data_IF_396745998633
#
_entry.id   IF_396745998633
#
_cell.length_a   1.000
_cell.length_b   1.000
_cell.length_c   1.000
_cell.angle_alpha   90.00
_cell.angle_beta   90.00
_cell.angle_gamma   90.00
#
_symmetry.space_group_name_H-M   'P 1'
#
loop_
_entity.id
_entity.type
_entity.pdbx_description
1 polymer ?
#
# COMPACT_ATOMS: atom_id res chain seq x y z
N UNK A 1 -8.49 -92.63 31.70
CA UNK A 1 -8.75 -91.63 31.86
C UNK A 1 -7.94 -90.43 32.17
N UNK A 2 -7.63 -89.42 31.18
CA UNK A 2 -6.88 -88.24 31.78
C UNK A 2 -7.36 -87.04 31.29
N UNK A 3 -7.47 -86.50 32.34
CA UNK A 3 -7.96 -85.16 32.35
C UNK A 3 -7.40 -83.73 31.78
N UNK A 4 -7.70 -83.17 30.61
CA UNK A 4 -7.80 -82.02 29.81
C UNK A 4 -7.39 -81.13 30.32
N UNK A 5 -6.51 -80.22 30.97
CA UNK A 5 -6.16 -79.53 31.94
C UNK A 5 -5.56 -78.35 30.90
N UNK A 6 -5.84 -78.33 29.90
CA UNK A 6 -5.45 -77.42 28.77
C UNK A 6 -6.35 -76.14 28.44
N UNK A 7 -7.17 -75.20 29.41
CA UNK A 7 -8.06 -74.07 28.36
C UNK A 7 -8.43 -72.94 29.91
N UNK A 8 -7.47 -72.56 30.64
CA UNK A 8 -7.34 -71.07 31.21
C UNK A 8 -6.18 -70.57 31.29
N UNK A 9 -5.08 -70.80 30.12
CA UNK A 9 -3.74 -69.95 30.12
C UNK A 9 -4.30 -68.92 28.73
N UNK A 10 -5.29 -69.40 27.81
CA UNK A 10 -5.43 -68.32 26.82
C UNK A 10 -5.30 -66.87 27.03
N UNK A 11 -6.38 -66.86 27.96
CA UNK A 11 -7.54 -65.25 28.21
C UNK A 11 -6.45 -64.66 29.04
N UNK A 12 -5.56 -65.20 30.06
CA UNK A 12 -4.72 -64.39 30.81
C UNK A 12 -3.56 -63.62 29.76
N UNK A 13 -2.79 -64.70 29.25
CA UNK A 13 -2.03 -64.31 27.87
C UNK A 13 -2.67 -62.89 26.88
N UNK A 14 -3.72 -63.35 26.53
CA UNK A 14 -4.38 -62.16 25.57
C UNK A 14 -4.51 -61.17 26.29
N UNK A 15 -4.60 -61.12 27.69
CA UNK A 15 -5.17 -59.52 28.75
C UNK A 15 -3.56 -59.15 28.74
N UNK A 16 -2.75 -59.86 29.21
CA UNK A 16 -1.12 -59.77 29.33
C UNK A 16 -0.72 -58.94 27.58
N UNK A 17 -0.49 -59.37 26.94
CA UNK A 17 -0.46 -58.53 25.54
C UNK A 17 -1.12 -57.20 25.43
N UNK A 18 -2.77 -56.83 25.88
CA UNK A 18 -3.29 -55.76 25.39
C UNK A 18 -2.55 -54.89 26.31
N UNK A 19 -2.47 -55.25 27.85
CA UNK A 19 -1.55 -54.47 28.65
C UNK A 19 -0.76 -53.88 28.18
N UNK A 20 0.27 -54.79 28.12
CA UNK A 20 1.74 -54.51 27.14
C UNK A 20 1.61 -53.52 25.88
N UNK A 21 0.60 -53.90 25.30
CA UNK A 21 0.66 -52.75 24.05
C UNK A 21 0.44 -51.42 24.57
N UNK A 22 -0.98 -51.02 25.56
CA UNK A 22 -1.41 -50.55 25.89
C UNK A 22 -0.19 -49.26 26.64
N UNK A 23 0.75 -50.16 27.53
CA UNK A 23 2.09 -49.21 28.18
C UNK A 23 2.64 -49.03 27.08
N UNK A 24 3.06 -49.75 26.09
CA UNK A 24 3.97 -49.12 25.16
C UNK A 24 3.42 -47.88 23.89
N UNK A 25 1.69 -48.28 23.98
CA UNK A 25 1.24 -47.24 23.00
C UNK A 25 1.63 -45.57 24.13
N UNK A 26 1.26 -45.56 25.46
CA UNK A 26 1.23 -44.65 26.00
C UNK A 26 3.07 -44.09 26.20
N UNK A 27 3.78 -45.02 26.17
CA UNK A 27 4.81 -44.35 26.63
C UNK A 27 5.15 -43.82 25.42
N UNK A 28 5.09 -44.62 24.24
CA UNK A 28 5.31 -43.97 22.52
C UNK A 28 4.87 -42.47 22.26
N UNK A 29 3.49 -42.56 22.89
CA UNK A 29 2.80 -41.33 22.97
C UNK A 29 3.79 -39.99 23.79
N UNK A 30 4.17 -40.32 24.71
CA UNK A 30 4.52 -39.47 25.85
C UNK A 30 6.32 -39.26 25.29
N UNK A 31 6.96 -40.08 25.10
CA UNK A 31 8.42 -39.85 24.27
C UNK A 31 8.58 -39.79 23.36
N UNK A 32 7.89 -40.13 22.21
CA UNK A 32 8.12 -39.89 20.63
C UNK A 32 7.27 -38.44 20.01
N UNK A 33 5.86 -38.76 20.52
CA UNK A 33 4.87 -37.91 20.10
C UNK A 33 4.61 -36.55 20.37
N UNK A 34 4.67 -36.86 21.88
CA UNK A 34 4.11 -35.40 22.79
C UNK A 34 5.36 -34.46 22.53
N UNK A 35 6.60 -34.62 22.33
CA UNK A 35 8.02 -34.47 22.02
C UNK A 35 7.99 -33.57 20.67
N UNK A 36 7.90 -34.05 20.02
CA UNK A 36 7.85 -34.09 18.70
C UNK A 36 6.57 -32.94 18.25
N UNK A 37 5.33 -33.13 18.48
CA UNK A 37 4.37 -31.98 18.58
C UNK A 37 4.28 -30.77 19.18
N UNK A 38 5.10 -30.92 20.73
CA UNK A 38 5.20 -29.81 20.95
C UNK A 38 6.31 -29.07 20.72
N UNK A 39 7.64 -29.62 19.68
CA UNK A 39 8.76 -28.65 18.87
C UNK A 39 7.78 -28.50 17.66
N UNK A 40 7.22 -29.17 17.13
CA UNK A 40 6.44 -28.66 15.97
C UNK A 40 5.92 -27.54 16.39
N UNK A 41 5.07 -27.50 17.30
CA UNK A 41 4.25 -26.50 17.86
C UNK A 41 5.12 -24.99 18.11
N UNK A 42 6.26 -25.34 19.19
CA UNK A 42 7.18 -24.05 19.45
C UNK A 42 7.75 -23.77 18.12
N UNK A 43 7.81 -24.38 16.98
CA UNK A 43 8.67 -24.03 16.08
C UNK A 43 7.85 -22.90 15.03
N UNK A 44 6.30 -23.52 14.96
CA UNK A 44 5.66 -22.37 14.44
C UNK A 44 5.34 -21.17 15.03
N UNK A 45 5.15 -21.30 16.69
CA UNK A 45 5.04 -19.97 17.25
C UNK A 45 6.02 -19.08 16.98
N UNK A 46 7.59 -19.61 17.06
CA UNK A 46 8.80 -18.99 16.41
C UNK A 46 8.82 -18.30 15.39
N UNK A 47 8.28 -19.12 14.24
CA UNK A 47 8.16 -18.05 13.03
C UNK A 47 7.16 -17.28 13.03
N UNK A 48 6.03 -17.35 13.79
CA UNK A 48 5.03 -15.95 13.91
C UNK A 48 5.75 -15.21 14.85
N UNK A 49 6.26 -15.01 15.94
CA UNK A 49 6.97 -14.51 16.20
C UNK A 49 7.92 -13.64 15.80
N UNK A 50 8.53 -13.87 14.80
CA UNK A 50 9.82 -14.00 13.70
C UNK A 50 9.19 -12.55 12.86
N UNK A 51 7.83 -13.21 11.91
CA UNK A 51 7.27 -12.61 11.27
C UNK A 51 6.42 -11.38 12.03
N UNK A 52 5.78 -11.36 12.93
CA UNK A 52 5.48 -10.09 13.48
C UNK A 52 6.63 -8.98 13.63
N UNK A 53 7.60 -9.20 14.60
CA UNK A 53 9.23 -8.79 14.81
C UNK A 53 9.45 -8.24 13.58
N UNK A 54 9.37 -8.62 11.99
CA UNK A 54 9.80 -8.29 10.59
C UNK A 54 9.02 -6.87 10.58
N UNK A 55 7.23 -7.32 10.95
CA UNK A 55 6.60 -6.41 10.15
C UNK A 55 6.36 -5.03 11.25
N UNK A 56 6.71 -5.29 12.91
CA UNK A 56 6.84 -3.95 13.41
C UNK A 56 8.20 -3.04 13.31
N UNK A 57 9.21 -3.86 12.49
CA UNK A 57 10.52 -3.42 12.69
C UNK A 57 10.14 -2.18 11.14
N UNK A 58 9.62 -3.12 9.82
CA UNK A 58 9.23 -2.06 9.23
C UNK A 58 7.97 -1.38 8.85
N UNK A 59 7.29 -1.18 10.45
CA UNK A 59 6.35 -0.42 10.30
C UNK A 59 6.78 0.97 11.07
N UNK A 60 8.21 0.46 11.92
CA UNK A 60 8.53 1.41 12.72
C UNK A 60 9.93 2.34 11.69
N UNK A 61 10.40 1.64 10.87
CA UNK A 61 11.23 2.47 9.82
C UNK A 61 9.93 3.73 8.61
N UNK A 62 9.11 2.66 8.18
CA UNK A 62 8.00 3.61 7.63
C UNK A 62 7.74 4.64 8.07
N UNK A 63 7.31 4.60 9.88
CA UNK A 63 7.28 6.06 10.72
C UNK A 63 8.09 6.75 10.93
N UNK A 64 9.59 6.02 10.96
CA UNK A 64 10.32 6.79 11.07
C UNK A 64 10.88 8.36 9.72
N UNK A 65 10.81 7.28 8.60
CA UNK A 65 10.70 8.03 7.15
C UNK A 65 9.71 9.34 7.09
N UNK A 66 8.64 8.83 7.62
CA UNK A 66 7.19 9.69 7.23
C UNK A 66 7.58 10.85 8.49
N UNK A 67 8.01 10.76 9.62
CA UNK A 67 7.94 11.36 10.61
C UNK A 67 9.17 12.33 10.17
N UNK A 68 10.05 11.94 9.51
CA UNK A 68 11.27 13.11 8.73
C UNK A 68 10.60 13.90 7.59
N UNK A 69 10.00 13.06 6.97
CA UNK A 69 9.17 14.00 5.99
C UNK A 69 8.81 15.28 6.46
N UNK A 70 8.15 14.79 7.12
CA UNK A 70 6.63 15.82 8.15
C UNK A 70 7.79 16.76 8.69
N UNK A 71 8.97 16.92 9.58
CA UNK A 71 9.80 17.81 9.95
C UNK A 71 10.34 18.21 8.75
N UNK A 72 10.28 18.00 7.63
CA UNK A 72 11.31 18.43 6.55
C UNK A 72 10.21 19.63 5.93
N UNK A 73 9.29 19.32 5.71
CA UNK A 73 7.95 19.71 5.23
C UNK A 73 7.29 20.83 5.94
N UNK A 74 7.45 20.74 7.92
CA UNK A 74 7.05 22.20 8.40
C UNK A 74 7.95 23.25 7.85
N UNK A 75 9.51 22.49 8.11
CA UNK A 75 10.92 23.81 7.39
C UNK A 75 10.54 24.67 6.51
N UNK A 76 9.94 23.65 5.32
CA UNK A 76 9.75 24.44 4.19
C UNK A 76 8.74 25.68 3.99
N UNK A 77 7.65 25.00 5.02
CA UNK A 77 6.34 25.75 4.75
C UNK A 77 6.81 26.93 5.76
N UNK A 78 7.64 26.92 6.68
CA UNK A 78 8.07 27.82 7.56
C UNK A 78 9.20 28.80 6.44
N UNK A 79 9.90 28.69 5.74
CA UNK A 79 10.52 29.36 5.17
C UNK A 79 9.80 29.73 4.37
N UNK A 80 8.64 29.45 3.25
CA UNK A 80 8.73 30.25 2.40
C UNK A 80 6.85 31.11 2.90
N UNK A 81 6.70 30.63 4.32
CA UNK A 81 5.91 31.59 5.43
C UNK A 81 6.67 33.13 5.49
N UNK A 82 8.32 32.61 6.10
CA UNK A 82 9.01 33.78 6.12
C UNK A 82 9.16 35.21 5.47
N UNK A 83 9.73 33.87 4.03
CA UNK A 83 10.07 34.91 2.57
C UNK A 83 8.26 35.85 1.81
N UNK A 84 7.22 34.98 2.18
CA UNK A 84 5.78 35.89 1.79
C UNK A 84 6.06 37.04 2.94
N UNK A 85 5.84 37.30 4.00
CA UNK A 85 6.36 38.24 5.36
C UNK A 85 6.59 39.00 4.68
N UNK A 86 8.13 38.88 4.14
CA UNK A 86 9.10 39.95 3.40
C UNK A 86 8.94 40.76 2.36
N UNK A 87 7.75 40.05 1.70
CA UNK A 87 7.47 40.09 0.60
C UNK A 87 6.10 40.98 0.61
N UNK A 88 4.93 41.58 1.71
CA UNK A 88 4.40 42.37 1.93
C UNK A 88 3.77 44.03 1.80
N UNK A 89 5.01 44.16 0.63
CA UNK A 89 5.03 45.64 0.10
C UNK A 89 4.88 45.97 -1.65
N UNK A 90 4.82 45.05 -2.39
CA UNK A 90 4.22 45.20 -3.59
C UNK A 90 4.30 44.63 -4.58
N UNK A 91 3.87 43.15 -4.93
CA UNK A 91 3.15 43.19 -6.22
C UNK A 91 2.78 41.28 -5.50
N UNK A 92 1.09 41.71 -6.16
CA UNK A 92 -0.19 40.51 -5.63
C UNK A 92 0.11 39.21 -6.18
N UNK A 93 0.45 39.56 -7.57
CA UNK A 93 1.43 38.01 -8.23
C UNK A 93 2.35 37.06 -7.75
N UNK A 94 3.11 37.66 -7.33
CA UNK A 94 4.55 36.98 -6.59
C UNK A 94 3.63 36.78 -5.27
N UNK A 95 2.97 37.43 -4.72
CA UNK A 95 2.11 36.56 -3.00
C UNK A 95 1.32 35.92 -3.25
N UNK A 96 0.60 35.92 -4.77
CA UNK A 96 -0.38 35.04 -4.92
C UNK A 96 0.82 33.05 -5.26
N UNK A 97 2.04 33.62 -5.62
CA UNK A 97 2.43 32.48 -5.85
C UNK A 97 3.16 31.83 -4.61
N UNK A 98 3.86 32.35 -3.76
CA UNK A 98 4.02 31.99 -2.34
C UNK A 98 2.96 30.90 -1.76
N UNK A 99 1.53 31.80 -1.60
CA UNK A 99 0.69 31.54 -0.96
C UNK A 99 -0.08 30.35 -1.99
N UNK A 100 0.35 30.15 -3.42
CA UNK A 100 -0.41 28.83 -3.45
C UNK A 100 0.79 27.60 -3.23
N UNK A 101 2.05 28.21 -2.86
CA UNK A 101 3.26 27.71 -2.60
C UNK A 101 2.86 26.88 -1.37
N UNK A 102 2.52 27.45 0.11
CA UNK A 102 2.20 27.23 1.43
C UNK A 102 0.92 26.40 1.47
N UNK A 103 -0.24 26.73 0.63
CA UNK A 103 -1.11 25.89 -0.03
C UNK A 103 -0.50 24.28 0.18
N UNK A 104 -0.22 24.30 -1.06
CA UNK A 104 0.60 22.92 -1.33
C UNK A 104 1.20 22.29 -0.17
N UNK A 105 2.50 22.92 0.35
CA UNK A 105 2.68 22.08 1.29
C UNK A 105 2.00 22.18 2.70
N UNK A 106 1.14 22.76 2.86
CA UNK A 106 0.09 22.44 4.24
C UNK A 106 -0.70 21.32 3.57
N UNK A 107 -1.23 20.98 2.96
CA UNK A 107 -1.93 20.26 2.09
C UNK A 107 -1.38 19.02 2.36
N UNK A 108 -0.10 19.09 1.52
CA UNK A 108 0.84 17.98 1.87
C UNK A 108 1.51 17.68 2.87
N UNK A 109 1.64 18.60 3.89
CA UNK A 109 1.91 17.82 5.47
C UNK A 109 0.35 17.05 6.00
N UNK A 110 -0.43 17.59 5.33
CA UNK A 110 -1.56 17.08 6.36
C UNK A 110 -1.94 15.73 5.47
N UNK A 111 -1.11 15.65 4.74
CA UNK A 111 -1.92 14.03 3.96
C UNK A 111 -3.00 14.38 2.93
N UNK A 112 -3.26 15.43 2.52
CA UNK A 112 -4.24 15.99 1.10
C UNK A 112 -3.38 16.06 0.22
N UNK A 113 -3.28 14.58 -0.35
CA UNK A 113 -2.55 14.60 -1.43
C UNK A 113 -3.09 14.80 -2.73
N UNK A 114 -4.60 14.74 -2.57
CA UNK A 114 -5.50 14.91 -4.04
C UNK A 114 -5.25 16.52 -4.01
N UNK A 115 -5.92 17.26 -3.00
CA UNK A 115 -5.56 18.24 -3.00
C UNK A 115 -3.91 19.14 -3.34
N UNK A 116 -3.10 18.57 -2.47
CA UNK A 116 -1.81 19.25 -3.12
C UNK A 116 -1.04 18.73 -4.30
N UNK A 117 -1.72 17.94 -5.42
CA UNK A 117 -1.57 17.54 -6.44
C UNK A 117 -2.10 18.24 -7.28
N UNK A 118 -3.48 19.07 -7.25
CA UNK A 118 -4.32 19.79 -8.22
C UNK A 118 -3.71 21.03 -7.75
N UNK A 119 -3.52 21.54 -6.63
CA UNK A 119 -3.00 22.90 -6.45
C UNK A 119 -1.72 22.96 -7.18
N UNK A 120 -0.47 21.79 -6.85
CA UNK A 120 0.28 21.99 -7.43
C UNK A 120 0.64 21.53 -9.26
N UNK A 121 -0.03 21.20 -9.60
CA UNK A 121 -0.51 21.30 -11.46
C UNK A 121 -0.99 22.68 -11.50
N UNK A 122 -2.14 23.28 -10.95
CA UNK A 122 -2.65 24.35 -11.58
C UNK A 122 -1.85 25.74 -10.77
N UNK A 123 -0.47 25.76 -10.37
CA UNK A 123 0.34 26.91 -9.81
C UNK A 123 1.40 27.09 -10.73
N UNK A 124 1.47 28.31 -10.69
CA UNK A 124 2.84 29.25 -11.70
C UNK A 124 3.82 29.44 -10.20
N UNK A 125 5.46 29.22 -10.67
CA UNK A 125 6.11 29.85 -9.79
C UNK A 125 7.10 30.58 -10.16
N UNK A 126 6.72 31.18 -11.80
CA UNK A 126 7.57 31.71 -13.00
C UNK A 126 8.07 33.51 -12.13
N UNK A 127 7.50 33.66 -11.12
CA UNK A 127 7.69 35.02 -10.31
C UNK A 127 8.56 34.91 -9.22
N UNK A 128 9.20 33.64 -8.94
CA UNK A 128 9.49 33.40 -7.68
C UNK A 128 11.35 33.41 -8.18
N UNK A 129 11.79 34.51 -7.39
CA UNK A 129 13.28 34.76 -7.87
C UNK A 129 14.04 34.07 -6.86
N UNK A 130 13.62 33.72 -5.68
CA UNK A 130 14.63 33.41 -4.55
C UNK A 130 14.66 31.86 -4.93
N UNK A 131 16.24 31.94 -4.76
CA UNK A 131 16.76 30.26 -4.75
C UNK A 131 16.70 29.25 -4.39
N UNK A 132 16.14 29.68 -2.88
CA UNK A 132 16.19 28.25 -2.21
C UNK A 132 14.72 28.23 -2.10
N UNK A 133 13.61 29.11 -2.41
CA UNK A 133 12.16 28.75 -2.75
C UNK A 133 12.04 28.43 -4.02
N UNK A 134 13.12 28.46 -5.16
CA UNK A 134 13.09 27.18 -6.13
C UNK A 134 13.49 26.39 -5.75
N UNK A 135 14.22 25.91 -4.80
CA UNK A 135 15.09 24.86 -4.64
C UNK A 135 13.82 23.87 -4.16
N UNK A 136 13.74 24.58 -3.05
CA UNK A 136 11.93 23.93 -2.05
C UNK A 136 10.74 23.15 -3.79
N UNK A 137 10.26 24.28 -4.53
CA UNK A 137 9.15 23.70 -5.34
C UNK A 137 10.24 23.13 -6.60
N UNK A 138 11.36 22.78 -6.47
CA UNK A 138 11.30 21.51 -7.80
C UNK A 138 11.88 20.65 -6.54
N UNK A 139 12.37 20.54 -5.24
CA UNK A 139 11.82 19.45 -4.52
C UNK A 139 10.59 18.55 -4.16
N UNK A 140 9.33 19.46 -4.16
CA UNK A 140 8.26 19.21 -4.39
C UNK A 140 7.56 18.05 -6.03
N UNK A 141 8.34 19.35 -7.01
CA UNK A 141 8.05 18.54 -8.26
C UNK A 141 8.83 17.19 -8.13
N UNK A 142 10.23 16.80 -8.05
CA UNK A 142 10.40 15.69 -7.94
C UNK A 142 9.71 15.11 -6.76
N UNK A 143 9.26 15.41 -6.06
CA UNK A 143 8.39 14.20 -4.80
C UNK A 143 6.99 13.97 -5.61
N UNK A 144 6.20 14.90 -6.54
CA UNK A 144 5.59 14.60 -6.91
C UNK A 144 5.53 13.53 -8.12
N UNK A 145 6.32 13.86 -9.02
CA UNK A 145 6.48 13.21 -10.03
C UNK A 145 7.23 11.31 -9.72
N UNK A 146 8.11 11.48 -8.70
CA UNK A 146 8.77 10.47 -8.23
C UNK A 146 7.71 9.61 -7.30
N UNK A 147 7.14 9.54 -6.09
CA UNK A 147 6.22 9.32 -5.24
C UNK A 147 4.98 9.70 -4.96
N UNK A 148 4.57 10.61 -5.12
CA UNK A 148 3.45 10.86 -5.07
C UNK A 148 2.06 10.40 -5.96
N UNK A 149 2.03 10.57 -7.42
CA UNK A 149 1.58 9.78 -8.10
C UNK A 149 1.01 8.33 -8.01
N UNK A 150 2.17 7.96 -7.37
CA UNK A 150 2.08 6.21 -7.16
C UNK A 150 1.70 6.07 -5.74
N UNK A 151 1.59 7.03 -5.08
CA UNK A 151 0.67 6.89 -3.59
C UNK A 151 -1.04 6.94 -3.80
N UNK A 152 -0.81 8.33 -4.52
CA UNK A 152 -2.66 8.31 -5.19
C UNK A 152 -2.51 7.20 -5.76
N UNK A 153 -2.65 6.54 -6.85
CA UNK A 153 -3.02 5.09 -7.54
C UNK A 153 -3.05 4.19 -6.31
N UNK A 154 -2.11 4.11 -5.60
CA UNK A 154 -2.53 2.88 -4.70
C UNK A 154 -3.30 3.26 -3.65
N UNK A 155 -3.74 4.53 -3.26
CA UNK A 155 -4.87 5.32 -2.45
C UNK A 155 -5.99 4.32 -3.50
N UNK A 156 -6.13 5.38 -3.92
CA UNK A 156 -7.10 4.94 -5.82
C UNK A 156 -7.79 3.50 -5.59
N UNK A 157 -6.94 2.25 -5.83
CA UNK A 157 -6.95 0.90 -5.73
C UNK A 157 -7.46 0.24 -4.53
N UNK A 158 -7.20 1.28 -3.29
CA UNK A 158 -7.33 0.68 -1.75
C UNK A 158 -9.46 1.14 -1.92
N UNK A 159 -9.50 2.14 -2.27
CA UNK A 159 -11.22 2.71 -2.07
C UNK A 159 -11.81 2.22 -3.47
N UNK A 160 -11.04 1.56 -4.50
CA UNK A 160 -11.61 0.70 -5.36
C UNK A 160 -12.49 -0.70 -5.03
N UNK A 161 -10.81 -1.30 -4.34
CA UNK A 161 -11.28 -2.54 -3.91
C UNK A 161 -12.43 -2.47 -2.36
N UNK A 162 -12.66 -1.69 -2.10
CA UNK A 162 -13.65 -0.94 -0.95
C UNK A 162 -14.98 -0.52 -1.39
N UNK A 163 -15.06 -0.36 -2.65
CA UNK A 163 -16.40 0.00 -3.42
C UNK A 163 -16.63 1.80 -3.55
N UNK A 164 -15.38 2.34 -2.59
CA UNK A 164 -15.79 3.33 -2.80
C UNK A 164 -15.31 4.58 -4.25
N UNK A 165 -15.85 4.32 -5.05
CA UNK A 165 -15.85 4.59 -6.82
C UNK A 165 -15.13 6.36 -6.70
N UNK A 166 -16.49 6.51 -6.23
CA UNK A 166 -16.71 8.09 -6.29
C UNK A 166 -14.97 8.76 -5.97
N UNK A 167 -14.61 8.51 -4.48
CA UNK A 167 -13.22 8.92 -3.91
C UNK A 167 -11.96 8.14 -4.68
N UNK A 168 -12.22 7.20 -4.76
CA UNK A 168 -10.98 6.60 -5.78
C UNK A 168 -11.08 7.24 -7.48
N UNK A 169 -11.99 7.56 -7.83
CA UNK A 169 -11.85 8.49 -9.11
C UNK A 169 -10.84 10.16 -8.81
N UNK A 170 -11.06 10.64 -7.74
CA UNK A 170 -10.41 11.42 -7.14
C UNK A 170 -9.07 11.59 -7.39
N UNK A 171 -8.32 9.99 -6.64
CA UNK A 171 -7.45 9.93 -6.44
C UNK A 171 -6.68 9.32 -7.57
N UNK A 172 -7.35 8.91 -8.92
CA UNK A 172 -6.50 8.31 -9.69
C UNK A 172 -6.93 9.40 -10.54
N UNK A 173 -7.59 10.68 -10.92
CA UNK A 173 -7.49 11.80 -11.28
C UNK A 173 -6.50 13.07 -11.07
N UNK A 174 -6.22 12.73 -9.70
CA UNK A 174 -5.32 13.62 -9.09
C UNK A 174 -3.53 12.66 -9.54
N UNK A 175 -3.85 11.57 -9.27
CA UNK A 175 -2.57 11.04 -9.76
C UNK A 175 -1.88 11.01 -11.78
N UNK A 176 -3.44 11.43 -12.53
CA UNK A 176 -2.95 11.39 -13.86
C UNK A 176 -2.60 13.53 -14.47
N UNK A 177 -2.99 14.03 -12.70
CA UNK A 177 -2.36 15.24 -13.19
C UNK A 177 -1.66 15.88 -12.67
N UNK A 178 -0.40 14.51 -12.00
CA UNK A 178 1.01 14.53 -12.05
C UNK A 178 1.74 14.10 -13.24
N UNK A 179 1.20 13.09 -13.26
CA UNK A 179 1.35 11.99 -14.67
C UNK A 179 0.82 11.60 -15.39
N UNK A 180 0.50 12.31 -16.39
CA UNK A 180 -0.80 12.00 -17.80
C UNK A 180 -0.29 10.89 -18.31
N UNK A 181 0.54 10.35 -17.91
CA UNK A 181 1.32 8.85 -19.02
C UNK A 181 1.40 7.32 -17.75
N UNK A 182 0.37 7.90 -16.58
CA UNK A 182 -0.13 6.55 -16.24
C UNK A 182 -0.71 5.49 -16.58
N UNK A 183 -0.15 4.25 -17.28
CA UNK A 183 -1.30 3.30 -17.70
C UNK A 183 -2.09 2.91 -16.82
N UNK A 184 -1.95 2.72 -15.50
CA UNK A 184 -2.51 2.13 -14.33
C UNK A 184 -3.63 2.81 -14.11
N UNK A 185 -3.65 4.43 -13.94
CA UNK A 185 -4.36 5.07 -13.29
C UNK A 185 -5.36 5.19 -14.69
N UNK A 186 -4.85 5.63 -16.14
CA UNK A 186 -5.69 5.54 -16.84
C UNK A 186 -6.66 4.48 -16.65
N UNK A 187 -5.66 2.98 -17.28
CA UNK A 187 -7.38 1.85 -17.10
C UNK A 187 -8.35 1.75 -15.73
N UNK A 188 -7.96 2.53 -14.66
CA UNK A 188 -8.87 2.60 -13.92
C UNK A 188 -9.82 3.40 -13.63
N UNK A 189 -9.27 4.69 -14.13
CA UNK A 189 -10.21 6.02 -14.91
C UNK A 189 -10.56 5.59 -15.79
N UNK A 190 -10.91 4.75 -16.91
CA UNK A 190 -11.69 4.14 -17.66
C UNK A 190 -12.73 3.33 -16.94
N UNK A 191 -12.21 2.07 -16.07
CA UNK A 191 -13.34 1.52 -15.31
C UNK A 191 -14.48 2.12 -14.45
N UNK A 192 -13.83 3.28 -14.00
CA UNK A 192 -14.65 4.39 -13.17
C UNK A 192 -15.83 4.88 -14.51
N UNK A 193 -15.40 5.09 -15.82
CA UNK A 193 -16.54 5.92 -16.52
C UNK A 193 -17.39 4.46 -17.09
N UNK A 194 -16.80 3.25 -16.92
CA UNK A 194 -17.39 2.55 -17.55
C UNK A 194 -18.62 1.72 -16.81
N UNK A 195 -18.08 2.02 -15.20
CA UNK A 195 -18.92 1.69 -14.23
C UNK A 195 -20.00 2.40 -14.41
N UNK A 196 -19.86 4.09 -14.30
CA UNK A 196 -21.33 4.53 -14.25
C UNK A 196 -21.85 5.01 -15.62
N UNK A 197 -21.51 3.95 -16.80
CA UNK A 197 -22.32 4.21 -18.16
C UNK A 197 -21.95 5.09 -18.97
N UNK A 198 -20.43 5.59 -18.82
CA UNK A 198 -19.84 6.70 -19.91
C UNK A 198 -19.14 5.99 -20.75
N UNK A 199 -19.69 5.67 -21.56
CA UNK A 199 -18.85 4.68 -22.41
C UNK A 199 -17.69 5.07 -23.55
N UNK A 200 -18.02 6.51 -23.97
CA UNK A 200 -16.66 7.48 -24.83
C UNK A 200 -16.39 7.64 -24.06
N UNK A 201 -15.98 8.51 -22.90
CA UNK A 201 -14.86 8.89 -21.78
C UNK A 201 -13.59 7.14 -21.18
N UNK A 202 -14.65 6.26 -21.21
CA UNK A 202 -13.83 4.88 -20.54
C UNK A 202 -13.68 4.34 -21.98
N UNK A 203 -13.80 4.54 -23.53
CA UNK A 203 -12.87 3.82 -24.62
C UNK A 203 -12.02 4.87 -24.95
N UNK A 204 -12.07 6.12 -24.46
CA UNK A 204 -10.95 7.31 -24.82
C UNK A 204 -9.53 7.20 -23.57
N UNK A 205 -9.84 6.52 -22.26
CA UNK A 205 -8.66 6.25 -21.69
C UNK A 205 -8.34 5.08 -21.89
N UNK A 206 -9.10 3.68 -22.16
CA UNK A 206 -8.69 2.55 -22.30
C UNK A 206 -7.78 3.06 -24.26
N UNK A 207 -8.18 3.54 -24.65
CA UNK A 207 -7.51 3.90 -26.31
C UNK A 207 -5.96 4.57 -26.12
N UNK A 208 -5.88 5.39 -25.06
CA UNK A 208 -4.53 5.76 -24.26
C UNK A 208 -3.79 4.54 -24.21
N UNK A 209 -4.14 3.92 -23.42
CA UNK A 209 -3.50 2.93 -22.57
C UNK A 209 -2.93 2.08 -23.88
N UNK A 210 -3.90 1.35 -24.85
CA UNK A 210 -3.53 0.77 -25.68
C UNK A 210 -2.86 1.07 -27.03
N UNK A 211 -2.89 2.26 -27.16
CA UNK A 211 -2.22 3.18 -28.56
C UNK A 211 -0.68 3.56 -27.57
N UNK A 212 -0.50 4.35 -26.98
CA UNK A 212 0.57 4.47 -26.32
C UNK A 212 1.36 4.07 -25.29
N UNK A 213 0.82 3.06 -24.82
CA UNK A 213 1.58 2.60 -23.79
C UNK A 213 1.75 0.52 -24.20
N UNK A 214 1.99 0.14 -25.44
CA UNK A 214 1.97 -0.53 -25.82
C UNK A 214 2.60 -2.08 -24.67
N UNK A 215 3.50 -1.99 -23.88
CA UNK A 215 4.30 -2.81 -23.27
C UNK A 215 3.66 -2.70 -22.07
N UNK A 216 2.90 -1.77 -21.65
CA UNK A 216 2.17 -2.01 -20.05
C UNK A 216 1.30 -3.33 -19.80
N UNK A 217 1.24 -3.81 -19.09
CA UNK A 217 0.49 -5.04 -18.57
C UNK A 217 -0.99 -4.91 -18.40
N UNK A 218 -1.07 -3.38 -18.69
CA UNK A 218 -2.69 -2.96 -18.44
C UNK A 218 -3.53 -3.09 -20.02
N UNK A 219 -2.25 -2.84 -20.84
CA UNK A 219 -2.80 -3.59 -22.69
C UNK A 219 -4.07 -4.53 -22.84
N UNK A 220 -3.71 -5.45 -22.16
CA UNK A 220 -4.90 -6.24 -22.68
C UNK A 220 -6.22 -6.15 -21.85
N UNK A 221 -6.14 -5.77 -20.63
CA UNK A 221 -7.18 -5.29 -19.83
C UNK A 221 -7.99 -4.30 -20.09
N UNK A 222 -7.14 -3.47 -20.71
CA UNK A 222 -7.48 -1.96 -21.82
C UNK A 222 -8.78 -2.75 -22.68
N UNK A 223 -7.73 -3.42 -23.70
CA UNK A 223 -8.69 -4.38 -24.99
C UNK A 223 -9.95 -5.11 -24.40
N UNK A 224 -9.77 -5.97 -23.73
CA UNK A 224 -10.80 -6.46 -22.81
C UNK A 224 -12.03 -5.72 -22.16
N UNK A 225 -11.87 -4.72 -21.74
CA UNK A 225 -12.50 -4.00 -21.33
C UNK A 225 -13.00 -3.02 -21.98
N UNK A 226 -12.82 -2.69 -23.42
CA UNK A 226 -13.42 -1.94 -24.45
C UNK A 226 -14.11 -2.65 -25.55
N UNK A 227 -13.75 -3.87 -25.00
CA UNK A 227 -14.72 -5.13 -26.18
C UNK A 227 -14.05 -5.53 -27.56
N UNK A 228 -12.63 -5.09 -27.67
CA UNK A 228 -12.40 -5.76 -28.94
C UNK A 228 -11.75 -7.13 -28.65
#
# INVERSE_FOLDING_TARGET
IIPNTYKESTGLSTILHIIIGLILGIAAFYFLILPARTKALNNERNQEVIAYSQKLNNANQQYDILKTDYDRLDAQAKEVQARLDELTTGNTSIMAQYQGLIWILQNYRTGDLVAAAKAFADASFDLIEDENIKAIVESIRQDMTANIYQNLVDRGLTLWNAGNKTEAMDYFQASLTIKPDNPEALFYVGRLYQDAGDMDNANTMFDKVVNEFPDSPYVERARNARGY
#
